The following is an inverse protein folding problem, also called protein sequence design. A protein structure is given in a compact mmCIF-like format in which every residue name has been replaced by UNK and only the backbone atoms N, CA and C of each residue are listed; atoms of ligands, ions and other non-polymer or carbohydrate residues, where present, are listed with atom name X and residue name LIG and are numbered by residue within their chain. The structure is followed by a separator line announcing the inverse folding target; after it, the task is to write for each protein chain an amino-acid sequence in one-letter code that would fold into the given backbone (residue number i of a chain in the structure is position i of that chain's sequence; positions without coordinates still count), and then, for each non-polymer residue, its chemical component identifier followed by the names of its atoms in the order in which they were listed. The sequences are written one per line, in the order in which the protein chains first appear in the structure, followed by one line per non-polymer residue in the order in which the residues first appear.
data_IF_767840459286
#
_entry.id   IF_767840459286
#
_cell.length_a   1.000
_cell.length_b   1.000
_cell.length_c   1.000
_cell.angle_alpha   90.00
_cell.angle_beta   90.00
_cell.angle_gamma   90.00
#
_symmetry.space_group_name_H-M   'P 1'
#
loop_
_entity.id
_entity.type
_entity.pdbx_description
1 polymer ?
#
# COMPACT_ATOMS: atom_id res chain seq x y z
N UNK A 1 -5.82 -1.73 0.31
CA UNK A 1 -6.63 -2.13 -1.43
C UNK A 1 -5.05 -2.04 -1.97
N UNK A 2 -5.21 -2.41 -3.48
CA UNK A 2 -4.35 -2.34 -4.19
C UNK A 2 -4.38 -1.42 -4.99
N UNK A 3 -2.82 -0.69 -5.69
CA UNK A 3 -2.94 0.10 -5.93
C UNK A 3 -1.97 0.39 -7.64
N UNK A 4 -2.06 -0.93 -8.08
CA UNK A 4 -1.65 -0.71 -9.98
C UNK A 4 -1.99 0.44 -10.43
N UNK A 5 -0.45 1.43 -10.81
CA UNK A 5 -0.61 2.17 -11.76
C UNK A 5 -1.06 2.47 -12.86
N UNK A 6 -1.80 1.13 -13.44
CA UNK A 6 -2.48 0.67 -14.28
C UNK A 6 -3.92 1.18 -14.74
N UNK A 7 -4.31 1.14 -13.52
CA UNK A 7 -5.70 1.67 -13.18
C UNK A 7 -5.58 3.10 -13.67
N UNK A 8 -4.78 3.84 -14.12
CA UNK A 8 -4.69 5.59 -13.82
C UNK A 8 -4.41 5.50 -15.50
N UNK A 9 -3.96 4.51 -16.56
CA UNK A 9 -3.34 4.48 -17.63
C UNK A 9 -4.23 3.79 -18.73
N UNK A 10 -4.00 4.03 -19.59
CA UNK A 10 -4.81 3.66 -21.12
C UNK A 10 -4.55 1.49 -21.24
N UNK A 11 -4.81 1.32 -21.44
CA UNK A 11 -5.02 -0.53 -21.05
C UNK A 11 -5.69 -1.67 -20.89
N UNK A 12 -6.06 -1.39 -19.68
CA UNK A 12 -7.27 -2.10 -19.17
C UNK A 12 -8.92 -1.89 -19.98
N UNK A 13 -9.24 -3.26 -20.12
CA UNK A 13 -11.01 -2.86 -21.20
C UNK A 13 -11.85 -2.61 -20.05
N UNK A 14 -12.40 -1.98 -20.90
CA UNK A 14 -14.03 -1.26 -19.87
C UNK A 14 -14.59 -2.07 -18.82
N UNK A 15 -14.87 -3.25 -18.72
CA UNK A 15 -15.48 -4.58 -18.54
C UNK A 15 -14.81 -4.39 -17.10
N UNK A 16 -13.22 -4.34 -16.96
CA UNK A 16 -12.53 -4.52 -15.78
C UNK A 16 -12.46 -3.36 -15.05
N UNK A 17 -12.16 -2.45 -15.49
CA UNK A 17 -12.27 -1.35 -15.01
C UNK A 17 -14.33 -0.62 -14.33
N UNK A 18 -14.90 -0.90 -14.91
CA UNK A 18 -16.22 -0.82 -14.05
C UNK A 18 -16.63 -1.90 -13.22
N UNK A 19 -16.12 -3.18 -13.20
CA UNK A 19 -15.89 -4.07 -12.53
C UNK A 19 -15.27 -3.64 -11.03
N UNK A 20 -14.06 -2.76 -10.84
CA UNK A 20 -12.87 -2.53 -10.18
C UNK A 20 -13.72 -1.16 -9.66
N UNK A 21 -14.34 -0.18 -10.12
CA UNK A 21 -14.79 1.27 -9.80
C UNK A 21 -16.08 0.93 -9.15
N UNK A 22 -17.11 -0.22 -9.39
CA UNK A 22 -18.07 -0.76 -8.42
C UNK A 22 -17.81 -1.16 -6.93
N UNK A 23 -16.64 -1.93 -7.12
CA UNK A 23 -16.33 -1.73 -5.66
C UNK A 23 -15.41 -0.83 -5.03
N UNK A 24 -14.54 -0.39 -5.93
CA UNK A 24 -14.23 1.36 -5.07
C UNK A 24 -15.16 1.94 -4.75
N UNK A 25 -16.55 1.97 -5.45
CA UNK A 25 -17.69 2.45 -5.07
C UNK A 25 -18.20 1.88 -3.81
N UNK A 26 -18.14 0.92 -3.73
CA UNK A 26 -18.31 0.72 -1.88
C UNK A 26 -17.19 1.07 -1.13
N UNK A 27 -16.07 0.77 -1.39
CA UNK A 27 -15.34 1.28 -0.64
C UNK A 27 -15.43 2.78 -0.08
N UNK A 28 -16.12 3.39 -1.01
CA UNK A 28 -16.03 5.18 -0.89
C UNK A 28 -17.37 5.62 -0.23
N UNK A 29 -18.55 4.40 0.01
CA UNK A 29 -19.63 4.78 0.50
C UNK A 29 -19.05 4.40 2.10
N UNK A 30 -18.10 3.15 2.49
CA UNK A 30 -17.55 2.41 3.36
C UNK A 30 -16.69 4.07 4.35
N UNK A 31 -15.88 4.66 3.33
CA UNK A 31 -15.26 5.62 3.92
C UNK A 31 -16.05 6.89 4.26
N UNK A 32 -17.07 7.30 3.35
CA UNK A 32 -17.52 8.23 3.71
C UNK A 32 -18.48 8.34 4.89
N UNK A 33 -19.02 7.09 5.33
CA UNK A 33 -19.70 6.32 6.62
C UNK A 33 -18.87 6.83 7.82
N UNK A 34 -17.50 6.20 7.07
CA UNK A 34 -16.34 6.11 8.55
C UNK A 34 -16.61 7.99 8.86
N UNK A 35 -16.13 8.65 7.78
CA UNK A 35 -15.86 10.26 8.28
C UNK A 35 -14.58 10.57 8.55
N UNK A 36 -13.15 10.08 8.22
CA UNK A 36 -12.05 10.03 9.54
C UNK A 36 -11.70 11.82 9.33
N UNK A 37 -11.64 11.75 10.69
CA UNK A 37 -10.58 13.17 10.96
C UNK A 37 -9.04 13.05 10.13
N UNK A 38 -8.70 11.94 10.36
CA UNK A 38 -6.89 11.55 9.83
C UNK A 38 -6.98 9.94 9.34
N UNK A 39 -6.33 10.33 8.47
CA UNK A 39 -5.82 8.96 7.23
C UNK A 39 -4.12 8.57 8.04
N UNK A 40 -3.83 7.60 8.22
CA UNK A 40 -2.58 7.08 8.56
C UNK A 40 -2.50 5.63 6.56
N UNK A 41 -1.65 6.29 6.18
CA UNK A 41 -1.35 5.10 4.95
C UNK A 41 -0.24 4.38 5.45
N UNK A 42 -0.02 3.21 5.00
CA UNK A 42 0.71 2.29 4.96
C UNK A 42 1.15 1.96 3.41
N UNK A 43 1.83 2.39 3.04
CA UNK A 43 2.37 2.18 1.25
C UNK A 43 3.74 2.01 1.18
N UNK A 44 4.17 1.15 0.15
CA UNK A 44 5.65 0.88 -0.48
C UNK A 44 6.31 2.66 -1.00
N UNK A 45 6.71 2.35 -1.32
CA UNK A 45 7.73 3.49 -2.57
C UNK A 45 8.72 2.64 -3.36
N UNK A 46 8.50 2.98 -4.40
CA UNK A 46 8.98 2.48 -6.04
C UNK A 46 9.67 3.12 -6.40
N UNK A 47 10.85 3.71 -5.65
CA UNK A 47 11.69 4.25 -5.84
C UNK A 47 11.70 6.03 -6.50
N UNK A 48 10.88 6.58 -5.71
CA UNK A 48 10.63 7.70 -6.03
C UNK A 48 10.99 8.51 -5.03
N UNK A 49 11.15 8.52 -3.43
CA UNK A 49 11.14 8.67 -2.45
C UNK A 49 12.62 8.21 -1.84
N UNK A 50 12.32 6.72 -2.27
CA UNK A 50 13.39 5.80 -1.17
C UNK A 50 14.43 5.83 -2.28
N UNK A 51 15.71 5.37 -2.01
CA UNK A 51 16.87 4.78 -2.84
C UNK A 51 17.71 3.78 -2.37
N UNK A 52 18.38 3.29 -2.78
CA UNK A 52 19.50 2.24 -2.41
C UNK A 52 20.52 2.54 -2.12
N UNK A 53 20.63 4.13 -2.06
CA UNK A 53 21.60 5.09 -1.40
C UNK A 53 21.30 4.90 0.44
N UNK A 54 20.60 4.88 0.70
CA UNK A 54 19.60 4.68 1.85
C UNK A 54 18.38 4.53 1.88
N UNK A 55 18.00 3.14 2.69
CA UNK A 55 16.97 2.56 2.00
C UNK A 55 16.50 1.94 3.72
N UNK A 56 15.60 2.40 4.95
CA UNK A 56 15.05 2.20 5.71
C UNK A 56 14.03 0.80 5.64
N UNK A 57 14.06 0.26 6.79
CA UNK A 57 12.88 -0.54 6.88
C UNK A 57 11.39 -0.22 6.67
N UNK A 58 11.23 0.84 7.55
CA UNK A 58 9.74 1.81 8.02
C UNK A 58 10.36 3.33 8.07
N UNK A 59 9.99 3.95 7.41
CA UNK A 59 9.49 5.42 8.06
C UNK A 59 8.08 6.31 8.26
N UNK A 60 8.50 7.20 8.57
CA UNK A 60 6.78 8.19 8.64
C UNK A 60 7.21 9.33 8.32
N UNK A 61 6.73 10.23 7.64
CA UNK A 61 6.62 11.45 7.10
C UNK A 61 5.92 12.46 7.77
N UNK A 62 6.81 13.25 8.37
CA UNK A 62 6.34 14.97 9.02
C UNK A 62 5.67 16.03 8.59
N UNK A 63 6.53 15.44 7.49
CA UNK A 63 5.84 16.81 5.99
C UNK A 63 6.08 15.66 4.79
N UNK A 64 5.03 15.55 3.68
CA UNK A 64 5.11 15.05 2.89
C UNK A 64 5.28 15.80 1.38
N UNK A 65 5.02 15.03 0.16
CA UNK A 65 4.74 15.69 -1.16
C UNK A 65 4.46 14.46 -2.11
N UNK A 66 3.25 14.69 -3.00
CA UNK A 66 3.23 13.13 -3.91
C UNK A 66 4.03 14.39 -5.10
N UNK A 67 4.93 13.21 -5.97
CA UNK A 67 5.69 13.12 -7.01
C UNK A 67 4.63 13.51 -8.34
N UNK A 68 3.58 13.02 -8.64
CA UNK A 68 3.20 12.73 -9.71
C UNK A 68 3.61 12.08 -11.15
N UNK A 69 4.11 10.55 -10.19
CA UNK A 69 3.69 9.39 -11.20
C UNK A 69 2.59 9.07 -11.46
N UNK A 70 2.43 8.25 -12.65
CA UNK A 70 0.67 7.92 -13.37
C UNK A 70 -0.28 8.60 -13.55
N UNK A 71 0.13 10.17 -13.43
CA UNK A 71 -0.85 10.46 -13.24
C UNK A 71 -1.87 11.24 -12.27
N UNK A 72 -1.01 10.72 -11.13
CA UNK A 72 -1.49 10.91 -9.46
C UNK A 72 -1.27 12.25 -9.05
N UNK A 73 -1.90 13.16 -8.34
CA UNK A 73 -1.01 13.87 -7.90
C UNK A 73 0.01 14.73 -7.22
N UNK A 74 0.51 15.94 -7.72
CA UNK A 74 2.14 16.27 -7.58
C UNK A 74 1.90 17.49 -6.31
N UNK A 75 2.64 17.57 -5.61
CA UNK A 75 2.30 18.52 -4.48
C UNK A 75 1.93 18.22 -2.83
N UNK A 76 2.03 19.04 -2.35
CA UNK A 76 2.14 19.21 -1.14
C UNK A 76 1.03 18.10 0.17
N UNK A 77 1.10 17.15 0.43
CA UNK A 77 0.19 16.60 1.44
C UNK A 77 -0.34 17.44 2.42
N UNK A 78 -1.76 16.91 3.19
CA UNK A 78 -1.98 17.74 4.87
C UNK A 78 -1.26 16.58 5.64
N UNK A 79 -0.35 17.21 6.02
CA UNK A 79 0.53 16.29 7.11
C UNK A 79 0.26 17.02 8.09
N UNK A 80 -0.25 16.32 9.19
CA UNK A 80 -0.45 17.06 10.88
C UNK A 80 0.87 16.52 11.81
N UNK A 81 1.62 17.48 10.95
CA UNK A 81 3.80 17.26 11.92
C UNK A 81 3.41 17.10 13.46
N UNK A 82 2.51 17.55 14.06
CA UNK A 82 2.51 17.17 15.69
C UNK A 82 2.23 15.74 16.03
N UNK A 83 1.13 15.15 14.68
CA UNK A 83 0.78 13.81 15.36
C UNK A 83 1.53 13.02 14.84
N UNK A 84 2.01 13.58 13.49
CA UNK A 84 3.10 12.46 12.81
C UNK A 84 4.43 11.53 13.71
N UNK A 85 4.86 13.27 14.26
CA UNK A 85 6.04 13.39 15.30
C UNK A 85 5.40 12.41 16.83
N UNK A 86 4.06 12.41 17.22
CA UNK A 86 3.45 11.43 18.45
C UNK A 86 3.38 10.26 18.09
N UNK A 87 3.43 9.95 16.88
CA UNK A 87 3.40 8.34 16.00
C UNK A 87 4.49 7.89 16.06
N UNK A 88 5.59 8.43 15.79
CA UNK A 88 6.87 8.04 15.47
C UNK A 88 7.50 8.48 16.77
N UNK A 89 7.07 8.71 17.94
CA UNK A 89 7.66 8.37 19.52
C UNK A 89 6.82 7.36 19.93
N UNK A 90 6.09 7.26 19.85
CA UNK A 90 5.03 5.71 20.16
C UNK A 90 5.35 4.88 19.62
N UNK A 91 5.80 4.88 18.62
CA UNK A 91 6.25 3.33 17.36
C UNK A 91 7.88 3.26 18.02
N UNK A 92 8.22 4.50 18.48
CA UNK A 92 9.72 3.76 18.95
C UNK A 92 10.06 3.54 20.27
N UNK A 93 8.68 3.59 21.54
CA UNK A 93 8.72 3.46 22.40
C UNK A 93 8.00 2.01 22.26
N UNK A 94 7.29 1.51 21.32
CA UNK A 94 7.00 0.26 21.76
C UNK A 94 8.08 -0.76 21.19
N UNK A 95 8.86 -0.48 20.91
CA UNK A 95 10.46 -0.74 20.71
C UNK A 95 10.58 -1.46 19.14
N UNK A 96 9.89 -0.73 18.09
CA UNK A 96 9.99 -0.25 16.58
C UNK A 96 11.31 0.79 16.16
N UNK A 97 12.28 0.33 15.71
CA UNK A 97 12.76 1.11 14.67
C UNK A 97 12.28 1.54 13.49
N UNK A 98 12.51 2.47 13.53
CA UNK A 98 11.31 3.82 12.81
C UNK A 98 12.63 5.33 12.14
N UNK A 99 12.09 5.24 10.88
CA UNK A 99 12.90 6.57 10.52
C UNK A 99 12.13 7.42 10.40
N UNK A 100 12.36 8.58 10.66
CA UNK A 100 11.64 10.13 10.03
C UNK A 100 12.06 10.85 8.70
N UNK A 101 11.26 11.29 8.42
CA UNK A 101 11.52 12.19 7.27
C UNK A 101 10.78 13.16 7.18
N UNK A 102 11.22 14.47 7.54
CA UNK A 102 10.42 15.90 7.64
C UNK A 102 10.47 16.40 6.25
N UNK A 103 10.61 15.55 4.89
CA UNK A 103 10.07 15.66 3.02
C UNK A 103 9.79 15.09 2.72
N UNK A 104 9.30 14.23 3.07
CA UNK A 104 9.27 12.68 2.19
C UNK A 104 8.52 12.90 0.88
N UNK A 105 8.85 12.41 -0.31
CA UNK A 105 8.12 11.96 -1.70
C UNK A 105 7.52 10.66 -1.65
N UNK A 106 6.48 11.09 -1.51
CA UNK A 106 5.50 9.91 -1.72
C UNK A 106 5.18 9.65 -3.37
N UNK A 107 4.89 8.29 -3.61
CA UNK A 107 4.25 7.88 -4.79
C UNK A 107 2.87 7.18 -5.25
N UNK A 108 2.81 7.19 -6.67
CA UNK A 108 1.10 6.50 -6.61
C UNK A 108 1.05 5.11 -5.25
N UNK A 109 1.74 4.93 -4.96
CA UNK A 109 1.45 3.71 -4.07
C UNK A 109 0.95 4.68 -2.65
N UNK A 110 1.05 5.62 -2.76
CA UNK A 110 0.53 6.19 -1.55
C UNK A 110 -0.84 7.52 -1.66
N UNK A 111 -1.04 7.73 -3.01
CA UNK A 111 -1.47 8.95 -3.53
C UNK A 111 -2.89 8.40 -4.14
N UNK A 112 -2.59 7.46 -5.01
CA UNK A 112 -3.25 6.86 -5.24
C UNK A 112 -4.76 5.92 -4.90
N UNK A 113 -4.56 5.32 -3.92
CA UNK A 113 -5.52 5.68 -3.03
C UNK A 113 -6.31 6.15 -2.33
N UNK A 114 -5.95 7.25 -2.04
CA UNK A 114 -6.11 8.68 -1.72
C UNK A 114 -6.99 8.99 -2.69
N UNK A 115 -6.57 9.57 -3.67
CA UNK A 115 -7.45 10.18 -4.77
C UNK A 115 -8.93 9.18 -5.21
N UNK A 116 -8.54 7.62 -4.82
CA UNK A 116 -9.78 6.79 -5.35
C UNK A 116 -10.53 6.71 -4.99
N UNK A 117 -10.47 6.96 -3.29
CA UNK A 117 -11.30 6.95 -1.62
C UNK A 117 -11.77 8.41 -1.79
N UNK A 118 -10.95 9.15 -1.76
CA UNK A 118 -11.28 10.28 -1.60
C UNK A 118 -11.95 11.43 -2.72
N UNK A 119 -11.72 11.09 -3.67
CA UNK A 119 -12.01 12.23 -4.89
C UNK A 119 -10.63 13.27 -5.18
N UNK A 120 -9.68 13.49 -3.86
CA UNK A 120 -9.10 14.10 -3.57
C UNK A 120 -7.63 13.75 -2.92
N UNK A 121 -6.27 13.61 -3.28
CA UNK A 121 -5.42 13.29 -2.62
C UNK A 121 -5.08 14.49 -1.22
N UNK A 122 -5.42 14.87 -1.14
CA UNK A 122 -5.61 16.50 -0.34
C UNK A 122 -6.63 16.67 0.88
N UNK A 123 -7.96 15.94 0.72
CA UNK A 123 -9.03 15.69 0.80
C UNK A 123 -9.40 15.75 2.57
N UNK A 124 -8.37 14.99 2.88
CA UNK A 124 -8.31 14.69 4.84
C UNK A 124 -6.97 14.93 5.38
N UNK A 125 -6.35 15.02 6.58
CA UNK A 125 -4.86 14.62 6.91
C UNK A 125 -4.61 13.46 6.73
N UNK A 126 -3.17 13.39 6.54
CA UNK A 126 -2.85 11.82 6.58
C UNK A 126 -1.61 11.91 6.67
N UNK A 127 -1.36 11.14 7.64
CA UNK A 127 0.05 10.75 7.94
C UNK A 127 0.72 9.16 7.35
N UNK A 128 1.38 10.06 6.20
CA UNK A 128 2.37 8.89 5.40
C UNK A 128 3.25 7.81 5.69
N UNK A 129 3.02 6.51 6.06
CA UNK A 129 4.22 5.37 6.48
C UNK A 129 4.77 4.80 5.61
N UNK A 130 6.45 4.77 4.65
CA UNK A 130 6.63 4.07 4.30
C UNK A 130 7.29 2.69 4.84
N UNK A 131 6.86 1.86 4.18
CA UNK A 131 7.13 0.19 4.76
C UNK A 131 7.69 -0.43 3.04
N UNK A 132 9.19 -0.04 3.77
CA UNK A 132 10.06 -1.15 2.74
C UNK A 132 9.27 -2.71 2.29
N UNK A 133 9.26 -2.98 0.89
CA UNK A 133 8.88 -3.79 0.29
C UNK A 133 9.66 -4.34 -0.92
N UNK A 134 10.25 -3.55 -1.28
CA UNK A 134 10.95 -3.70 -2.60
C UNK A 134 12.54 -4.04 -2.62
N UNK A 135 12.99 -3.37 -1.65
CA UNK A 135 14.39 -3.11 -2.13
C UNK A 135 15.07 -4.13 -0.64
N UNK A 136 15.31 -5.61 -1.42
CA UNK A 136 16.12 -6.54 -0.87
C UNK A 136 17.49 -6.10 0.24
N UNK A 137 17.60 -6.48 1.24
CA UNK A 137 17.08 -7.41 1.88
C UNK A 137 15.42 -7.05 2.96
N UNK A 138 14.63 -8.15 2.99
CA UNK A 138 13.46 -7.19 3.27
C UNK A 138 13.37 -7.60 4.56
N UNK A 139 12.78 -7.65 5.90
CA UNK A 139 12.57 -8.24 6.87
C UNK A 139 11.34 -8.84 6.93
N UNK A 140 11.03 -9.77 7.77
CA UNK A 140 10.25 -10.60 8.31
C UNK A 140 8.58 -9.94 8.30
N UNK A 141 7.82 -10.87 7.77
CA UNK A 141 6.16 -10.12 8.11
C UNK A 141 5.92 -9.91 9.33
N UNK A 142 6.49 -10.37 10.36
CA UNK A 142 6.14 -10.06 12.01
C UNK A 142 6.65 -8.73 12.35
N UNK A 143 7.64 -8.24 11.86
CA UNK A 143 8.05 -6.72 11.73
C UNK A 143 7.08 -5.74 11.05
N UNK A 144 6.55 -6.05 10.00
CA UNK A 144 5.43 -5.29 9.70
C UNK A 144 4.25 -5.05 10.81
N UNK A 145 3.71 -6.83 11.27
CA UNK A 145 2.68 -6.93 12.25
C UNK A 145 3.26 -5.91 13.49
N UNK A 146 4.38 -6.05 13.75
CA UNK A 146 4.82 -4.94 15.13
C UNK A 146 4.41 -3.85 14.67
N UNK A 147 4.73 -3.33 13.95
CA UNK A 147 5.01 -1.62 13.56
C UNK A 147 3.44 -1.22 13.19
N UNK A 148 2.35 -2.28 13.13
CA UNK A 148 1.14 -1.70 13.12
C UNK A 148 0.41 -1.80 14.32
N UNK A 149 0.71 -2.57 15.26
CA UNK A 149 0.10 -3.00 16.65
C UNK A 149 0.77 -1.83 17.23
N UNK A 150 2.04 -0.78 17.23
CA UNK A 150 2.66 0.08 17.90
C UNK A 150 1.83 1.04 17.40
N UNK A 151 1.51 1.46 16.24
CA UNK A 151 0.89 2.88 15.34
C UNK A 151 -0.65 2.61 16.06
N UNK A 152 -1.26 1.34 15.75
CA UNK A 152 -2.55 1.23 16.25
C UNK A 152 -2.79 1.46 17.79
N UNK A 153 -1.79 0.77 18.86
CA UNK A 153 -2.41 1.34 20.33
C UNK A 153 -2.29 2.80 20.39
N UNK A 154 -1.10 3.45 19.56
CA UNK A 154 -0.88 4.68 19.54
C UNK A 154 -2.39 5.40 18.61
N UNK A 155 -2.49 4.99 17.80
CA UNK A 155 -4.48 5.78 17.16
C UNK A 155 -5.22 5.74 18.35
N UNK A 156 -5.28 4.41 18.69
CA UNK A 156 -6.28 4.13 19.80
C UNK A 156 -6.60 5.06 21.13
N UNK A 157 -5.73 6.20 21.36
CA UNK A 157 -5.48 7.08 22.21
C UNK A 157 -6.01 8.36 21.86
N UNK A 158 -6.08 8.21 20.88
CA UNK A 158 -6.70 9.54 20.10
C UNK A 158 -8.04 9.88 19.86
N UNK A 159 -8.71 10.55 20.61
CA UNK A 159 -10.02 10.95 20.40
C UNK A 159 -10.70 11.39 19.40
N UNK A 160 -10.57 10.93 18.21
CA UNK A 160 -10.53 10.96 16.42
C UNK A 160 -10.92 9.93 16.01
N UNK A 161 -11.75 9.99 15.12
CA UNK A 161 -12.34 8.98 13.77
C UNK A 161 -10.50 8.39 12.93
N UNK A 162 -10.25 7.56 13.22
CA UNK A 162 -9.06 7.16 11.90
C UNK A 162 -9.47 6.47 11.25
N UNK A 163 -8.96 6.72 9.89
CA UNK A 163 -9.02 5.30 8.68
C UNK A 163 -7.30 4.96 9.20
N UNK A 164 -7.21 3.44 8.92
CA UNK A 164 -6.11 2.87 8.38
C UNK A 164 -5.81 2.38 6.98
N UNK A 165 -5.09 2.64 6.66
CA UNK A 165 -4.74 2.22 5.00
C UNK A 165 -4.10 1.58 4.94
N UNK A 166 -3.94 0.24 4.20
CA UNK A 166 -2.40 -0.46 3.26
C UNK A 166 -3.09 -0.44 2.38
N UNK A 167 -1.95 -0.52 1.61
CA UNK A 167 -2.24 -0.06 -0.16
C UNK A 167 -0.69 -0.90 -0.90
N UNK A 168 -1.46 -1.99 -1.91
CA UNK A 168 -0.60 -2.39 -2.51
C UNK A 168 -0.83 -4.27 -2.89
N UNK A 169 0.34 -4.82 -3.37
CA UNK A 169 -0.29 -6.22 -3.50
C UNK A 169 -1.20 -6.53 -4.41
N UNK A 170 -1.49 -7.74 -4.70
CA UNK A 170 -1.36 -9.20 -4.01
C UNK A 170 -0.20 -9.51 -4.73
N UNK A 171 -0.34 -10.83 -5.32
CA UNK A 171 0.47 -11.88 -6.02
C UNK A 171 0.81 -10.66 -7.66
N UNK A 172 2.23 -10.58 -7.60
CA UNK A 172 2.35 -9.74 -8.67
C UNK A 172 4.14 -9.74 -9.21
N UNK A 173 4.56 -9.69 -10.39
CA UNK A 173 5.96 -9.29 -10.46
C UNK A 173 6.47 -8.37 -11.54
N UNK A 174 5.93 -6.86 -11.63
CA UNK A 174 6.36 -5.85 -12.24
C UNK A 174 7.58 -5.35 -12.68
N UNK A 175 8.37 -5.07 -13.33
CA UNK A 175 9.55 -4.40 -13.62
C UNK A 175 9.68 -3.56 -12.93
N UNK A 176 10.23 -3.71 -11.43
CA UNK A 176 10.93 -2.60 -10.54
C UNK A 176 12.24 -2.65 -10.59
N UNK A 177 13.42 -1.71 -11.27
CA UNK A 177 14.40 -1.29 -11.14
C UNK A 177 15.29 -1.34 -10.09
N UNK A 178 16.01 -1.45 -9.52
CA UNK A 178 16.95 -1.09 -8.31
C UNK A 178 17.42 0.65 -8.65
N UNK A 179 17.29 1.52 -8.03
CA UNK A 179 17.57 2.77 -7.88
C UNK A 179 18.33 3.66 -7.45
N UNK A 180 19.15 4.37 -7.43
CA UNK A 180 20.00 5.32 -6.74
C UNK A 180 19.77 6.78 -6.50
N UNK A 181 18.71 7.25 -6.94
CA UNK A 181 18.60 8.81 -7.89
C UNK A 181 17.12 8.74 -7.93
N UNK A 182 16.33 10.47 -7.93
CA UNK A 182 15.17 10.85 -8.28
C UNK A 182 14.84 10.47 -9.42
N UNK A 183 13.82 10.01 -9.81
CA UNK A 183 13.92 10.11 -11.54
C UNK A 183 13.84 11.63 -12.19
N UNK A 184 14.47 11.52 -13.76
CA UNK A 184 13.78 13.09 -13.80
C UNK A 184 12.56 12.95 -15.09
N UNK A 185 11.81 13.76 -15.27
CA UNK A 185 10.53 13.64 -15.86
C UNK A 185 10.91 12.37 -16.73
N UNK A 186 11.60 12.25 -17.85
CA UNK A 186 11.95 11.83 -18.55
C UNK A 186 12.07 10.24 -18.31
N UNK A 187 12.59 9.88 -17.31
CA UNK A 187 12.88 8.67 -16.80
C UNK A 187 11.96 8.45 -16.03
N UNK A 188 10.72 8.88 -15.83
CA UNK A 188 9.63 8.60 -15.22
C UNK A 188 8.20 8.23 -16.39
N UNK A 189 8.52 9.13 -17.76
CA UNK A 189 7.94 8.95 -18.80
C UNK A 189 8.28 7.40 -18.99
N UNK A 190 9.25 7.34 -19.75
CA UNK A 190 10.32 5.91 -20.04
C UNK A 190 9.52 4.80 -18.99
N UNK A 191 9.21 4.92 -18.44
CA UNK A 191 9.22 4.09 -17.07
C UNK A 191 7.56 3.82 -17.25
N UNK A 192 7.05 4.47 -17.12
CA UNK A 192 5.45 4.62 -17.87
C UNK A 192 5.34 3.83 -18.69
N UNK A 193 5.69 4.01 -19.79
CA UNK A 193 5.74 3.57 -21.18
C UNK A 193 6.01 1.95 -20.97
N UNK A 194 7.43 1.44 -19.88
CA UNK A 194 7.61 0.36 -19.81
C UNK A 194 6.60 -0.45 -18.92
N UNK A 195 6.14 0.27 -18.23
CA UNK A 195 5.02 -0.35 -17.80
C UNK A 195 3.92 -1.14 -18.65
N UNK A 196 3.57 -0.07 -19.21
CA UNK A 196 1.93 -0.27 -20.34
C UNK A 196 2.63 -1.41 -21.00
N UNK A 197 3.50 -1.50 -21.72
CA UNK A 197 4.42 -2.78 -22.48
C UNK A 197 4.12 -4.25 -21.86
N UNK A 198 4.84 -3.34 -20.08
CA UNK A 198 4.53 -5.59 -19.85
C UNK A 198 3.54 -5.61 -19.85
N UNK A 199 2.35 -4.85 -19.02
CA UNK A 199 1.07 -5.06 -19.32
C UNK A 199 0.65 -5.57 -20.34
N UNK A 200 0.96 -5.25 -21.45
CA UNK A 200 0.28 -5.96 -22.77
C UNK A 200 1.16 -7.01 -23.00
N UNK A 201 1.91 -7.42 -22.48
CA UNK A 201 2.94 -8.43 -23.18
C UNK A 201 2.16 -9.71 -21.81
N UNK A 202 1.81 -9.12 -20.55
CA UNK A 202 1.27 -10.06 -19.63
C UNK A 202 -0.18 -10.57 -20.00
N UNK A 203 -1.00 -9.77 -20.60
CA UNK A 203 -2.19 -9.56 -21.08
C UNK A 203 -2.82 -10.91 -22.46
N UNK A 204 -1.74 -10.80 -23.05
CA UNK A 204 -1.40 -11.65 -24.66
C UNK A 204 -0.80 -13.02 -24.34
N UNK A 205 -0.01 -13.29 -23.35
CA UNK A 205 0.88 -14.42 -22.35
C UNK A 205 2.19 -14.52 -23.22
N UNK A 206 2.67 -13.50 -23.69
CA UNK A 206 3.97 -13.18 -23.75
C UNK A 206 5.13 -12.73 -23.11
N UNK A 207 4.63 -12.45 -21.82
CA UNK A 207 5.41 -12.07 -21.03
C UNK A 207 5.75 -13.57 -20.06
N UNK A 208 7.15 -12.95 -19.70
CA UNK A 208 8.59 -13.87 -19.04
C UNK A 208 7.64 -13.51 -17.39
N UNK A 209 6.89 -12.63 -17.03
CA UNK A 209 6.63 -12.60 -15.92
C UNK A 209 6.01 -13.56 -15.02
N UNK A 210 6.30 -13.66 -13.54
CA UNK A 210 5.51 -14.98 -12.69
C UNK A 210 3.83 -14.63 -12.84
N UNK A 211 3.38 -16.10 -13.27
CA UNK A 211 1.84 -15.60 -13.05
C UNK A 211 1.07 -15.07 -11.86
N UNK A 212 0.51 -14.20 -11.82
CA UNK A 212 -0.46 -14.28 -10.74
C UNK A 212 -1.69 -15.73 -9.88
N UNK A 213 -1.35 -15.42 -8.78
CA UNK A 213 -1.23 -17.11 -8.11
C UNK A 213 -2.93 -16.54 -7.01
N UNK A 214 -3.71 -16.95 -7.94
CA UNK A 214 -5.54 -16.32 -6.70
C UNK A 214 -5.20 -18.01 -5.53
N UNK A 215 -4.89 -18.89 -5.94
CA UNK A 215 -4.52 -19.79 -4.67
C UNK A 215 -3.92 -18.78 -3.23
N UNK A 216 -2.70 -18.14 -3.47
CA UNK A 216 -1.76 -17.44 -2.53
C UNK A 216 -2.57 -16.45 -2.09
N UNK A 217 -3.28 -15.22 -3.16
CA UNK A 217 -3.91 -14.45 -2.79
C UNK A 217 -5.97 -14.89 -2.26
N UNK A 218 -5.99 -15.68 -2.18
CA UNK A 218 -7.07 -16.05 -1.63
C UNK A 218 -6.74 -16.40 0.33
N UNK A 219 -5.52 -17.41 0.21
CA UNK A 219 -5.27 -17.49 1.75
C UNK A 219 -4.32 -16.42 2.23
N UNK A 220 -4.06 -15.45 1.32
CA UNK A 220 -3.92 -13.76 2.39
C UNK A 220 -4.77 -13.61 2.56
N UNK A 221 -5.78 -13.20 1.77
CA UNK A 221 -6.89 -12.75 2.29
C UNK A 221 -8.29 -13.42 3.28
N UNK A 222 -7.78 -14.86 3.48
CA UNK A 222 -8.45 -15.32 4.51
C UNK A 222 -7.90 -15.27 6.14
N UNK A 223 -6.45 -14.52 5.90
CA UNK A 223 -6.02 -14.37 7.24
C UNK A 223 -5.87 -13.55 7.43
N UNK A 224 -6.38 -12.37 6.13
CA UNK A 224 -6.55 -10.85 7.17
C UNK A 224 -8.31 -10.78 7.62
N UNK A 225 -9.07 -11.55 6.64
CA UNK A 225 -11.05 -11.84 6.73
C UNK A 225 -11.12 -12.54 8.20
N UNK A 226 -10.09 -13.14 8.62
CA UNK A 226 -10.35 -13.96 9.83
C UNK A 226 -9.26 -13.53 11.19
N UNK A 227 -8.64 -11.98 10.71
CA UNK A 227 -7.85 -11.87 11.93
C UNK A 227 -6.81 -12.58 12.32
N UNK A 228 -6.44 -13.46 12.23
CA UNK A 228 -5.60 -14.02 12.44
C UNK A 228 -3.56 -14.03 11.83
N UNK A 229 -3.73 -13.02 12.06
CA UNK A 229 -2.64 -11.89 11.37
C UNK A 229 -0.92 -12.65 11.89
N UNK A 230 -0.98 -13.65 12.98
CA UNK A 230 -0.03 -14.06 13.31
C UNK A 230 0.58 -15.28 12.44
N UNK A 231 -0.61 -15.71 11.58
CA UNK A 231 -0.17 -16.89 11.05
C UNK A 231 0.48 -16.76 9.42
N UNK A 232 0.59 -15.28 9.30
CA UNK A 232 1.34 -14.24 8.16
C UNK A 232 2.82 -14.29 8.78
N UNK A 233 3.22 -14.52 10.13
CA UNK A 233 5.02 -14.73 10.86
C UNK A 233 5.48 -15.94 10.01
N UNK A 234 4.91 -16.73 9.83
CA UNK A 234 5.11 -17.89 9.60
C UNK A 234 5.77 -17.73 7.74
N UNK A 235 5.22 -16.81 7.06
CA UNK A 235 5.76 -16.94 5.97
C UNK A 235 7.34 -16.28 5.62
N UNK A 236 7.93 -17.10 4.69
CA UNK A 236 9.05 -16.36 4.62
C UNK A 236 9.16 -15.59 4.00
N UNK A 237 9.92 -14.86 3.06
CA UNK A 237 10.44 -13.73 2.14
C UNK A 237 10.69 -14.48 0.94
N UNK A 238 11.22 -15.57 1.20
CA UNK A 238 11.67 -16.70 0.14
C UNK A 238 10.09 -17.26 -0.65
N UNK A 239 8.97 -17.54 0.43
CA UNK A 239 8.40 -18.25 0.04
C UNK A 239 7.15 -17.51 -0.48
N UNK A 240 7.38 -16.07 -0.12
CA UNK A 240 6.36 -14.72 -0.68
C UNK A 240 7.10 -14.81 -2.50
N UNK A 241 8.03 -14.50 -2.23
CA UNK A 241 8.63 -14.26 -3.98
C UNK A 241 7.99 -15.78 -4.61
N UNK A 242 8.50 -16.61 -4.15
CA UNK A 242 8.25 -18.04 -4.82
C UNK A 242 6.75 -18.44 -4.97
N UNK A 243 5.53 -17.91 -4.60
CA UNK A 243 4.40 -18.15 -4.79
C UNK A 243 3.73 -16.82 -5.46
N UNK A 244 3.79 -15.68 -5.30
CA UNK A 244 3.30 -14.35 -4.84
C UNK A 244 4.53 -13.56 -6.61
N UNK A 245 5.44 -13.89 -6.56
CA UNK A 245 6.30 -12.86 -7.40
C UNK A 245 6.64 -11.28 -6.49
N UNK A 246 8.22 -11.31 -6.84
CA UNK A 246 9.09 -9.72 -6.46
C UNK A 246 8.08 -9.02 -5.51
N UNK A 247 7.64 -8.20 -6.10
CA UNK A 247 6.46 -7.32 -6.13
C UNK A 247 5.09 -7.63 -4.84
N UNK A 248 4.88 -8.87 -4.27
CA UNK A 248 4.28 -9.30 -3.72
C UNK A 248 4.41 -9.20 -2.18
N UNK A 249 5.76 -8.41 -1.90
CA UNK A 249 6.00 -8.33 -0.86
C UNK A 249 5.23 -7.04 -0.11
N UNK A 250 4.80 -6.21 -1.21
CA UNK A 250 3.81 -5.52 -0.39
C UNK A 250 2.35 -5.49 0.38
N UNK A 251 2.18 -6.77 0.56
CA UNK A 251 1.07 -7.44 1.58
C UNK A 251 1.72 -6.87 2.89
N UNK A 252 3.34 -6.78 2.86
CA UNK A 252 3.64 -5.84 4.56
C UNK A 252 3.09 -4.93 4.51
N UNK A 253 2.37 -4.09 4.07
CA UNK A 253 1.54 -2.73 4.36
C UNK A 253 -0.23 -3.09 4.61
N UNK A 254 -0.61 -4.38 4.09
CA UNK A 254 -2.07 -4.53 4.07
C UNK A 254 -1.54 -5.86 6.64
N UNK A 255 -0.54 -6.24 6.32
CA UNK A 255 -0.08 -6.50 7.37
C UNK A 255 -0.25 -5.73 8.52
N UNK A 256 0.81 -4.64 8.59
CA UNK A 256 0.81 -3.37 9.64
C UNK A 256 -0.79 -2.56 9.73
N UNK A 257 -1.36 -2.27 7.82
CA UNK A 257 -2.94 -1.85 8.16
C UNK A 257 -3.78 -2.53 9.26
N UNK A 258 -4.19 -4.06 9.17
CA UNK A 258 -4.78 -5.14 9.47
C UNK A 258 -3.77 -4.86 11.32
N UNK A 259 -2.68 -5.31 11.84
CA UNK A 259 -2.78 -4.97 12.51
C UNK A 259 -2.60 -4.02 13.71
N UNK A 260 -2.63 -2.57 12.84
CA UNK A 260 -3.52 -1.52 13.45
C UNK A 260 -4.27 -1.54 13.92
N UNK A 261 -5.27 -1.87 13.17
CA UNK A 261 -6.88 -2.30 13.45
C UNK A 261 -6.91 -2.88 14.55
N UNK A 262 -6.23 -4.21 14.51
CA UNK A 262 -6.42 -4.94 15.48
C UNK A 262 -6.18 -5.11 16.91
N UNK A 263 -5.10 -4.14 16.80
CA UNK A 263 -4.94 -3.25 18.37
C UNK A 263 -5.96 -2.24 18.81
N UNK A 264 -7.43 -1.91 18.18
CA UNK A 264 -8.47 -1.45 18.63
C UNK A 264 -9.34 -2.69 19.00
N UNK A 265 -9.05 -3.79 18.92
CA UNK A 265 -9.80 -4.96 19.27
C UNK A 265 -10.15 -6.06 18.07
N UNK A 266 -10.75 -6.90 18.29
CA UNK A 266 -11.04 -7.77 16.84
C UNK A 266 -12.14 -6.83 16.25
N UNK A 267 -12.05 -7.16 14.62
CA UNK A 267 -12.49 -6.69 13.64
C UNK A 267 -13.51 -7.49 12.74
N UNK A 268 -14.50 -7.17 12.15
CA UNK A 268 -15.02 -7.70 10.80
C UNK A 268 -14.47 -7.21 9.68
N UNK A 269 -14.00 -7.89 8.45
CA UNK A 269 -14.23 -7.37 7.54
C UNK A 269 -15.89 -7.58 6.21
N UNK A 270 -15.77 -6.13 5.63
CA UNK A 270 -16.87 -5.40 5.36
C UNK A 270 -17.32 -6.00 3.80
N UNK A 271 -16.41 -4.72 2.69
CA UNK A 271 -16.02 -4.76 1.30
C UNK A 271 -15.08 -5.96 1.39
N UNK A 272 -15.49 -7.05 0.72
CA UNK A 272 -14.66 -8.29 -0.27
C UNK A 272 -14.46 -8.57 -1.63
N UNK A 273 -13.57 -7.25 -2.10
CA UNK A 273 -13.28 -8.06 -3.59
C UNK A 273 -11.98 -8.60 -3.82
N UNK A 274 -11.94 -9.24 -5.28
CA UNK A 274 -10.58 -9.77 -5.36
C UNK A 274 -10.92 -10.20 -7.07
N UNK A 275 -9.90 -9.74 -7.52
CA UNK A 275 -9.76 -10.15 -9.06
C UNK A 275 -8.63 -10.39 -9.46
N UNK A 276 -8.00 -11.59 -9.92
CA UNK A 276 -7.05 -11.60 -10.77
C UNK A 276 -7.09 -10.71 -12.08
N UNK A 277 -6.41 -10.18 -12.34
CA UNK A 277 -6.40 -8.89 -13.21
C UNK A 277 -4.93 -9.22 -14.18
N UNK A 278 -5.14 -9.89 -15.26
CA UNK A 278 -4.19 -9.75 -16.07
C UNK A 278 -3.17 -8.96 -16.76
N UNK A 279 -4.31 -7.47 -17.05
CA UNK A 279 -4.65 -6.39 -17.53
C UNK A 279 -3.42 -5.26 -16.22
N UNK A 280 -3.72 -5.87 -15.69
CA UNK A 280 -3.31 -4.86 -13.74
C UNK A 280 -2.01 -5.97 -13.65
N UNK A 281 -1.78 -6.70 -14.02
CA UNK A 281 -0.43 -7.65 -13.91
C UNK A 281 -0.68 -8.17 -12.03
N UNK A 282 -1.75 -8.06 -12.07
CA UNK A 282 -1.88 -8.27 -10.44
C UNK A 282 -2.95 -9.08 -10.07
N UNK A 283 -2.79 -9.66 -8.57
CA UNK A 283 -3.96 -10.04 -8.05
C UNK A 283 -4.79 -8.98 -7.26
N UNK A 284 -5.63 -8.53 -7.41
CA UNK A 284 -6.46 -7.05 -7.49
C UNK A 284 -7.35 -7.47 -6.42
N UNK A 285 -7.54 -6.38 -5.02
CA UNK A 285 -8.08 -6.35 -3.85
C UNK A 285 -8.53 -5.26 -2.89
N UNK A 286 -9.48 -5.02 -2.88
CA UNK A 286 -10.09 -4.46 -2.15
C UNK A 286 -11.00 -4.87 -0.63
N UNK A 287 -10.07 -4.38 0.13
CA UNK A 287 -10.49 -4.96 1.74
C UNK A 287 -11.19 -4.01 2.53
N UNK A 288 -12.59 -3.50 3.10
CA UNK A 288 -12.82 -2.48 4.46
C UNK A 288 -13.07 -3.47 5.43
N UNK A 289 -13.11 -2.63 6.88
CA UNK A 289 -13.16 -3.75 8.20
C UNK A 289 -13.22 -2.46 9.13
N UNK A 290 -14.22 -2.63 10.21
CA UNK A 290 -14.47 -2.01 11.24
C UNK A 290 -14.11 -2.94 12.33
N UNK A 291 -13.87 -2.42 13.74
CA UNK A 291 -13.87 -2.76 15.39
C UNK A 291 -14.50 -3.81 15.14
N UNK A 292 -15.08 -5.01 16.36
CA UNK A 292 -16.07 -5.78 16.85
C UNK A 292 -16.67 -5.20 18.42
#
# INVERSE_FOLDING_TARGET
MSHSPLLNLPGPSQDLLDDIDTALGEARDFVNDVDPELIVVFAPDHYNGFFSTLMPPFCIGTAAQGVGDYGTYAGPLDVPDSLAAGCAKAVLAAGVDIAISACMDVDHGTVQPLEKLFGDATARPVIPIFVNSVATPLGPLQRSRALGGAVGNHLATLDKRVLVLGSGGLSHDPPVGVRNHRMTPEERQARQIAVIDAAKRYADGTSDRQPINPAWDHRFLDIVDSGQLVDLDQWSNSFITHEGGNSAHEIRTWVAAFAALAAAGPYRTTVRYYKAAAELIAGFAIRTAVPT
#
